data_IF_243399815691
#
_entry.id   IF_243399815691
#
_cell.length_a   1.000
_cell.length_b   1.000
_cell.length_c   1.000
_cell.angle_alpha   90.00
_cell.angle_beta   90.00
_cell.angle_gamma   90.00
#
_symmetry.space_group_name_H-M   'P 1'
#
loop_
_entity.id
_entity.type
_entity.pdbx_description
1 polymer ?
#
# COMPACT_ATOMS: atom_id res chain seq x y z
N UNK A 1 4.95 -2.10 -8.51
CA UNK A 1 4.68 -1.05 -9.24
C UNK A 1 5.07 -0.64 -10.77
N UNK A 2 4.52 -0.08 -11.17
CA UNK A 2 4.89 -0.10 -12.61
C UNK A 2 4.59 2.06 -12.74
N UNK A 3 5.76 2.58 -13.43
CA UNK A 3 5.81 4.00 -13.72
C UNK A 3 6.15 4.16 -14.99
N UNK A 4 5.06 4.78 -15.75
CA UNK A 4 5.63 5.55 -17.31
C UNK A 4 5.63 6.79 -16.78
N UNK A 5 6.42 7.30 -17.32
CA UNK A 5 6.41 9.09 -17.43
C UNK A 5 6.68 9.39 -18.52
N UNK A 6 5.80 10.55 -19.27
CA UNK A 6 5.73 11.16 -20.34
C UNK A 6 6.08 12.54 -20.43
N UNK A 7 7.05 13.15 -21.12
CA UNK A 7 6.68 14.50 -21.22
C UNK A 7 6.37 14.94 -22.32
N UNK A 8 5.56 15.98 -22.46
CA UNK A 8 4.69 16.59 -23.61
C UNK A 8 4.94 18.25 -23.53
N UNK A 9 5.85 18.83 -24.44
CA UNK A 9 5.63 20.78 -24.37
C UNK A 9 6.12 20.68 -23.08
N UNK A 10 6.85 20.26 -22.46
CA UNK A 10 7.60 21.11 -21.41
C UNK A 10 6.98 19.97 -19.92
N UNK A 11 5.62 19.63 -20.08
CA UNK A 11 4.94 18.93 -18.87
C UNK A 11 5.52 17.50 -18.74
N UNK A 12 5.53 16.84 -17.34
CA UNK A 12 5.49 16.21 -17.04
C UNK A 12 4.31 15.45 -16.43
N UNK A 13 3.85 14.02 -16.90
CA UNK A 13 2.60 13.43 -16.70
C UNK A 13 3.22 11.72 -16.55
N UNK A 14 2.33 11.43 -15.49
CA UNK A 14 2.55 10.37 -14.96
C UNK A 14 1.36 8.80 -15.44
N UNK A 15 1.70 8.01 -15.90
CA UNK A 15 0.77 6.59 -15.13
C UNK A 15 0.81 5.46 -14.92
N UNK A 16 0.62 5.28 -13.62
CA UNK A 16 1.31 4.83 -12.50
C UNK A 16 0.41 3.35 -12.02
N UNK A 17 1.04 2.23 -12.28
CA UNK A 17 -0.09 0.74 -11.83
C UNK A 17 0.81 0.37 -10.65
N UNK A 18 -0.13 0.11 -9.75
CA UNK A 18 -0.24 -0.39 -8.16
C UNK A 18 -0.80 -1.65 -8.36
N UNK A 19 0.00 -2.71 -8.08
CA UNK A 19 -0.87 -4.14 -8.16
C UNK A 19 -0.83 -4.92 -6.72
N UNK A 20 -1.10 -5.68 -6.11
CA UNK A 20 -1.20 -6.95 -4.87
C UNK A 20 0.20 -8.12 -5.72
N UNK A 21 -0.05 -8.58 -7.16
CA UNK A 21 0.18 -9.44 -8.08
C UNK A 21 1.75 -8.90 -8.44
N UNK A 22 2.30 -10.35 -8.99
CA UNK A 22 3.46 -10.61 -9.26
C UNK A 22 3.42 -10.29 -11.23
N UNK A 23 4.48 -9.79 -11.04
CA UNK A 23 4.85 -9.22 -12.84
C UNK A 23 5.07 -10.92 -13.61
N UNK A 24 4.59 -11.57 -13.06
CA UNK A 24 4.82 -13.23 -13.65
C UNK A 24 3.71 -14.12 -13.90
N UNK A 25 3.44 -14.48 -15.44
CA UNK A 25 2.61 -14.95 -15.96
C UNK A 25 2.50 -16.67 -15.27
N UNK A 26 3.14 -17.22 -14.62
CA UNK A 26 2.53 -18.30 -14.48
C UNK A 26 1.86 -18.01 -12.70
N UNK A 27 2.21 -17.00 -12.40
CA UNK A 27 2.46 -16.48 -10.99
C UNK A 27 1.08 -16.06 -10.61
N UNK A 28 0.57 -15.30 -12.12
CA UNK A 28 -0.73 -13.87 -12.07
C UNK A 28 -2.07 -15.29 -11.94
N UNK A 29 -1.67 -16.22 -12.30
CA UNK A 29 -2.60 -16.94 -12.74
C UNK A 29 -3.10 -17.95 -11.55
N UNK A 30 -2.52 -18.29 -10.39
CA UNK A 30 -2.90 -18.74 -8.95
C UNK A 30 -3.34 -17.52 -8.52
N UNK A 31 -3.39 -16.48 -8.36
CA UNK A 31 -3.86 -15.84 -7.10
C UNK A 31 -5.21 -14.45 -7.99
N UNK A 32 -6.14 -14.02 -7.39
CA UNK A 32 -6.91 -13.48 -7.76
C UNK A 32 -6.40 -11.80 -6.92
N UNK A 33 -5.54 -11.02 -7.68
CA UNK A 33 -5.19 -10.30 -7.43
C UNK A 33 -5.60 -8.77 -7.71
N UNK A 34 -5.37 -7.53 -6.81
CA UNK A 34 -5.69 -6.18 -7.54
C UNK A 34 -5.38 -5.28 -8.20
N UNK A 35 -5.36 -4.46 -8.99
CA UNK A 35 -4.47 -3.68 -10.33
C UNK A 35 -5.32 -2.32 -10.02
N UNK A 36 -4.56 -0.89 -9.25
CA UNK A 36 -4.66 -0.23 -9.85
C UNK A 36 -3.99 0.56 -10.70
N UNK A 37 -4.54 1.62 -11.89
CA UNK A 37 -3.81 2.03 -13.09
C UNK A 37 -4.26 3.59 -13.09
N UNK A 38 -4.12 4.78 -12.33
CA UNK A 38 -4.26 5.91 -12.18
C UNK A 38 -2.80 6.98 -13.01
N UNK A 39 -3.66 8.37 -13.60
CA UNK A 39 -2.55 8.99 -13.92
C UNK A 39 -2.28 10.62 -13.02
N UNK A 40 -3.30 10.10 -11.42
CA UNK A 40 -3.07 11.11 -10.45
C UNK A 40 -1.40 11.40 -10.17
N UNK A 41 -1.30 12.40 -10.07
CA UNK A 41 0.07 13.54 -10.02
C UNK A 41 0.60 12.90 -8.98
N UNK A 42 0.15 13.38 -7.59
CA UNK A 42 0.48 12.78 -6.30
C UNK A 42 1.05 11.09 -6.26
N UNK A 43 0.31 10.35 -6.87
CA UNK A 43 0.56 8.87 -6.76
C UNK A 43 2.06 9.08 -7.60
N UNK A 44 2.05 9.66 -8.60
CA UNK A 44 2.79 9.64 -9.97
C UNK A 44 4.08 9.94 -9.22
N UNK A 45 4.32 10.67 -8.49
CA UNK A 45 5.28 11.52 -8.32
C UNK A 45 5.94 10.66 -7.12
N UNK A 46 5.24 10.05 -5.92
CA UNK A 46 5.81 9.26 -5.38
C UNK A 46 6.58 8.28 -5.77
N UNK A 47 5.80 7.22 -6.89
CA UNK A 47 6.24 6.62 -7.42
C UNK A 47 7.76 6.85 -7.85
N UNK A 48 7.59 7.59 -9.06
CA UNK A 48 9.06 8.51 -9.63
C UNK A 48 10.17 8.67 -8.42
N UNK A 49 9.49 9.25 -7.15
CA UNK A 49 10.62 8.80 -6.23
C UNK A 49 11.11 8.02 -5.99
N UNK A 50 10.23 6.81 -5.20
CA UNK A 50 10.25 5.49 -4.74
C UNK A 50 11.29 4.83 -5.75
N UNK A 51 11.35 4.58 -7.35
CA UNK A 51 12.38 4.32 -8.23
C UNK A 51 13.25 5.16 -8.13
N UNK A 52 13.88 6.57 -7.67
CA UNK A 52 14.86 7.11 -7.46
C UNK A 52 15.80 6.94 -6.33
N UNK A 53 15.08 6.68 -5.21
CA UNK A 53 15.14 5.79 -3.85
C UNK A 53 15.41 4.35 -4.32
N UNK A 54 14.96 3.55 -4.38
CA UNK A 54 15.74 2.20 -5.20
C UNK A 54 16.82 2.17 -5.89
N UNK A 55 17.13 2.89 -6.61
CA UNK A 55 18.17 3.10 -7.79
C UNK A 55 19.62 3.37 -6.45
N UNK A 56 19.35 4.14 -5.55
CA UNK A 56 20.33 3.89 -4.82
C UNK A 56 20.30 3.80 -3.66
N UNK A 57 20.01 2.56 -3.45
CA UNK A 57 19.46 2.07 -1.99
C UNK A 57 19.10 2.62 -0.68
N UNK A 58 18.57 3.64 -0.89
CA UNK A 58 17.81 4.49 0.11
C UNK A 58 16.27 4.05 0.20
N UNK A 59 16.54 3.56 1.87
CA UNK A 59 15.08 2.96 2.16
C UNK A 59 14.55 4.01 3.14
N UNK A 60 14.86 4.87 3.58
CA UNK A 60 14.38 5.99 4.15
C UNK A 60 13.39 7.09 3.21
N UNK A 61 12.97 6.58 1.90
CA UNK A 61 12.37 8.13 1.30
C UNK A 61 11.04 8.37 2.10
N UNK A 62 10.65 9.52 1.68
CA UNK A 62 9.32 9.87 2.16
C UNK A 62 8.62 10.56 1.01
N UNK A 63 7.16 9.67 1.45
CA UNK A 63 5.72 9.73 0.69
C UNK A 63 4.69 10.47 0.66
N UNK A 64 4.14 10.82 0.34
CA UNK A 64 3.26 11.96 1.09
C UNK A 64 1.88 11.12 0.77
N UNK A 65 1.72 9.99 -0.43
CA UNK A 65 0.16 9.31 -0.76
C UNK A 65 0.52 7.95 -0.55
N UNK A 66 1.69 7.46 -1.12
CA UNK A 66 1.96 6.09 -0.61
C UNK A 66 3.13 5.42 0.27
N UNK A 67 2.28 4.01 0.78
CA UNK A 67 2.99 3.42 1.80
C UNK A 67 3.88 2.65 1.39
N UNK A 68 4.85 2.77 1.58
CA UNK A 68 6.32 2.09 1.24
C UNK A 68 7.12 1.34 2.47
N UNK A 69 7.31 -0.20 2.67
CA UNK A 69 7.89 -0.72 3.34
C UNK A 69 9.29 -0.47 2.70
N UNK A 70 10.30 -0.87 4.38
CA UNK A 70 9.81 -0.92 5.94
C UNK A 70 9.50 0.74 6.28
N UNK A 71 9.56 1.85 5.39
CA UNK A 71 9.53 2.84 6.37
C UNK A 71 8.27 3.23 7.27
N UNK A 72 7.16 3.37 6.32
CA UNK A 72 5.75 4.17 6.40
C UNK A 72 4.87 3.16 6.72
N UNK A 73 4.96 1.98 5.88
CA UNK A 73 3.73 0.94 5.72
C UNK A 73 3.35 0.41 6.95
N UNK A 74 3.78 0.01 8.30
CA UNK A 74 3.12 -1.01 9.21
C UNK A 74 2.73 0.20 10.09
N UNK A 75 3.72 1.10 10.15
CA UNK A 75 3.30 2.59 11.08
C UNK A 75 1.77 3.21 10.74
N UNK A 76 1.17 3.16 9.33
CA UNK A 76 0.20 3.66 9.00
C UNK A 76 -0.55 2.63 9.02
N UNK A 77 -0.59 1.70 8.51
CA UNK A 77 -1.45 0.10 8.82
C UNK A 77 -2.05 0.50 10.78
N UNK A 78 -1.07 0.33 11.29
CA UNK A 78 -1.69 0.70 12.61
C UNK A 78 -2.56 1.33 13.10
N UNK A 79 -2.01 2.94 12.40
CA UNK A 79 -2.90 3.92 12.66
C UNK A 79 -4.43 3.88 12.12
N UNK A 80 -4.69 2.66 11.12
CA UNK A 80 -6.15 2.71 10.01
C UNK A 80 -6.90 1.88 11.35
N UNK A 81 -5.98 0.88 11.57
CA UNK A 81 -6.52 0.04 12.99
C UNK A 81 -6.89 0.57 13.87
N UNK A 82 -6.23 1.58 14.59
CA UNK A 82 -6.70 2.71 15.70
C UNK A 82 -7.85 3.20 15.35
N UNK A 83 -8.14 3.77 13.99
CA UNK A 83 -9.31 4.34 13.58
C UNK A 83 -10.44 4.01 13.51
N UNK A 84 -10.48 2.79 13.21
CA UNK A 84 -11.49 1.83 13.96
C UNK A 84 -11.44 0.82 14.58
N UNK A 85 -11.01 0.69 15.62
CA UNK A 85 -11.22 0.79 16.92
C UNK A 85 -11.77 2.17 18.07
N UNK A 86 -10.89 2.59 17.32
CA UNK A 86 -12.08 4.44 17.85
C UNK A 86 -13.47 4.20 17.79
N UNK A 87 -13.99 3.46 17.00
CA UNK A 87 -15.29 3.39 16.13
C UNK A 87 -15.89 2.44 16.45
N UNK A 88 -15.56 1.45 17.84
CA UNK A 88 -16.08 0.03 18.48
C UNK A 88 -16.69 -0.81 17.41
N UNK A 89 -18.25 -0.74 18.17
CA UNK A 89 -18.84 -1.58 16.91
C UNK A 89 -19.56 -1.26 15.77
N UNK A 90 -19.41 -0.22 14.82
CA UNK A 90 -19.22 0.05 14.15
C UNK A 90 -17.81 0.67 13.11
N UNK A 91 -16.53 0.10 13.71
CA UNK A 91 -15.17 0.00 12.72
C UNK A 91 -15.47 -1.20 11.59
N UNK A 92 -15.09 -1.09 10.75
CA UNK A 92 -15.10 -1.99 9.88
C UNK A 92 -13.89 -1.91 9.21
N UNK A 93 -13.30 -3.84 8.98
CA UNK A 93 -11.83 -3.87 8.48
C UNK A 93 -11.73 -4.83 7.34
N UNK A 94 -11.82 -4.67 6.30
CA UNK A 94 -11.64 -5.83 5.51
C UNK A 94 -10.10 -6.02 5.05
N UNK A 95 -9.37 -7.14 5.33
CA UNK A 95 -8.28 -7.48 4.79
C UNK A 95 -7.82 -8.99 3.75
N UNK A 96 -7.03 -8.24 2.72
CA UNK A 96 -6.78 -9.76 1.21
C UNK A 96 -5.25 -9.71 1.89
N UNK A 97 -4.74 -11.10 1.51
CA UNK A 97 -3.45 -11.45 1.73
C UNK A 97 -3.15 -12.55 1.70
N UNK A 98 -1.70 -12.72 1.50
CA UNK A 98 -1.97 -14.40 1.27
C UNK A 98 -1.28 -14.92 2.52
N UNK A 99 -0.30 -14.13 3.34
CA UNK A 99 -0.20 -14.12 4.66
C UNK A 99 -0.09 -13.65 5.65
N UNK A 100 0.11 -13.26 7.23
CA UNK A 100 0.10 -12.37 8.03
C UNK A 100 1.44 -12.93 9.44
N UNK A 101 2.12 -12.63 9.10
CA UNK A 101 3.15 -13.20 9.88
C UNK A 101 3.79 -12.08 10.97
N UNK A 102 3.22 -10.44 10.72
CA UNK A 102 3.87 -9.80 11.77
C UNK A 102 3.01 -9.57 13.29
N UNK A 103 3.59 -9.99 14.31
CA UNK A 103 3.04 -10.10 15.66
C UNK A 103 2.25 -8.97 16.14
N UNK A 104 2.94 -7.76 15.74
CA UNK A 104 2.51 -6.27 16.03
C UNK A 104 1.03 -6.12 15.22
N UNK A 105 0.86 -6.44 14.02
CA UNK A 105 -0.40 -5.81 13.45
C UNK A 105 -1.54 -7.47 13.98
N UNK A 106 -0.63 -8.52 14.18
CA UNK A 106 -1.44 -9.80 14.49
C UNK A 106 -2.64 -9.32 15.98
N UNK A 107 -1.52 -8.66 17.06
CA UNK A 107 -1.76 -8.15 18.23
C UNK A 107 -2.99 -6.96 17.83
N UNK A 108 -2.64 -6.08 17.14
CA UNK A 108 -3.42 -4.99 17.04
C UNK A 108 -4.66 -5.27 16.69
N UNK A 109 -4.95 -6.26 15.42
CA UNK A 109 -6.20 -7.16 14.81
C UNK A 109 -7.13 -7.73 15.98
N UNK A 110 -5.84 -8.06 16.82
CA UNK A 110 -7.02 -9.08 18.19
C UNK A 110 -7.31 -7.96 19.04
N UNK A 111 -6.51 -7.22 19.67
CA UNK A 111 -7.02 -6.00 19.85
C UNK A 111 -8.53 -5.07 19.10
N UNK A 112 -8.53 -4.83 18.10
CA UNK A 112 -9.65 -4.02 17.17
C UNK A 112 -10.67 -5.35 17.06
N UNK A 113 -10.60 -6.74 17.34
CA UNK A 113 -11.77 -7.91 17.32
C UNK A 113 -12.24 -7.77 18.85
N UNK A 114 -11.16 -7.53 19.94
CA UNK A 114 -12.27 -7.46 21.39
C UNK A 114 -12.62 -6.27 21.64
N UNK A 115 -12.45 -4.90 20.81
CA UNK A 115 -13.09 -3.91 20.39
C UNK A 115 -14.51 -3.41 19.83
N UNK A 116 -14.67 -4.60 19.12
CA UNK A 116 -16.46 -5.09 18.85
C UNK A 116 -16.05 -4.67 17.12
N UNK A 117 -14.99 -4.35 16.54
CA UNK A 117 -14.40 -3.90 15.11
C UNK A 117 -15.02 -5.27 14.78
N UNK A 118 -15.58 -4.79 13.20
CA UNK A 118 -16.25 -6.60 12.31
C UNK A 118 -14.86 -6.81 11.92
N UNK A 119 -14.05 -7.32 11.66
CA UNK A 119 -12.83 -7.90 10.65
C UNK A 119 -13.42 -8.87 9.82
N UNK A 120 -12.80 -8.98 8.44
CA UNK A 120 -13.17 -10.16 7.60
C UNK A 120 -11.74 -10.03 6.62
#
# INVERSE_FOLDING_TARGET
VCLITRRERGKISYITQIGTGNYNEKTSKQYTDFSLMTSDMEIGTDANEFFKNMAIGNLEGNYSTLLVAPNSMKSEIIKLIDREIAKGTKGRIFLKFNSLSDLTLINKLAEASLAGVNIR
#
